data_IF_385567234243
#
_entry.id   IF_385567234243
#
_cell.length_a   1.000
_cell.length_b   1.000
_cell.length_c   1.000
_cell.angle_alpha   90.00
_cell.angle_beta   90.00
_cell.angle_gamma   90.00
#
_symmetry.space_group_name_H-M   'P 1'
#
loop_
_entity.id
_entity.type
_entity.pdbx_description
1 polymer ?
#
# COMPACT_ATOMS: atom_id res chain seq x y z
N UNK A 1 -9.13 -32.51 -8.52
CA UNK A 1 -9.06 -31.50 -8.96
C UNK A 1 -8.58 -30.70 -7.82
N UNK A 2 -7.40 -29.32 -8.02
CA UNK A 2 -7.20 -29.24 -6.47
C UNK A 2 -7.89 -27.63 -6.19
N UNK A 3 -8.58 -27.40 -4.98
CA UNK A 3 -9.69 -26.74 -4.99
C UNK A 3 -8.85 -25.15 -4.24
N UNK A 4 -7.66 -25.31 -4.18
CA UNK A 4 -7.11 -23.93 -4.31
C UNK A 4 -7.07 -22.66 -5.54
N UNK A 5 -7.72 -21.55 -5.35
CA UNK A 5 -7.87 -20.69 -5.86
C UNK A 5 -6.32 -20.00 -6.81
N UNK A 6 -5.79 -19.73 -7.79
CA UNK A 6 -4.75 -18.91 -8.42
C UNK A 6 -4.35 -17.93 -7.41
N UNK A 7 -3.27 -18.24 -7.41
CA UNK A 7 -2.42 -16.74 -6.66
C UNK A 7 -2.74 -15.51 -7.95
N UNK A 8 -2.86 -14.22 -7.09
CA UNK A 8 -3.06 -13.54 -7.77
C UNK A 8 -2.50 -12.91 -9.28
N UNK A 9 -1.45 -13.10 -9.02
CA UNK A 9 -0.34 -13.22 -9.87
C UNK A 9 -0.45 -13.89 -11.08
N UNK A 10 -0.81 -15.02 -10.76
CA UNK A 10 -0.98 -16.14 -12.13
C UNK A 10 -2.20 -16.20 -12.69
N UNK A 11 -3.18 -15.58 -11.78
CA UNK A 11 -4.60 -14.93 -12.76
C UNK A 11 -4.28 -14.16 -13.71
N UNK A 12 -3.82 -13.07 -13.29
CA UNK A 12 -3.67 -11.58 -13.87
C UNK A 12 -2.58 -12.37 -15.72
N UNK A 13 -1.46 -12.97 -15.29
CA UNK A 13 -0.79 -13.44 -16.28
C UNK A 13 -1.98 -13.86 -17.45
N UNK A 14 -2.38 -15.31 -16.60
CA UNK A 14 -3.67 -16.38 -17.40
C UNK A 14 -4.65 -15.36 -18.53
N UNK A 15 -5.23 -14.60 -17.61
CA UNK A 15 -6.08 -12.92 -18.33
C UNK A 15 -4.94 -12.76 -19.53
N UNK A 16 -4.21 -11.95 -19.62
CA UNK A 16 -3.44 -11.02 -20.60
C UNK A 16 -3.41 -11.51 -21.78
N UNK A 17 -3.00 -13.13 -21.38
CA UNK A 17 -2.60 -14.30 -22.31
C UNK A 17 -3.86 -14.38 -23.27
N UNK A 18 -5.28 -14.64 -22.69
CA UNK A 18 -5.75 -15.59 -23.24
C UNK A 18 -6.48 -14.20 -23.99
N UNK A 19 -6.78 -12.74 -23.59
CA UNK A 19 -6.88 -11.48 -23.96
C UNK A 19 -6.11 -11.63 -25.53
N UNK A 20 -5.22 -11.86 -25.40
CA UNK A 20 -4.49 -11.78 -26.90
C UNK A 20 -4.85 -13.15 -27.62
N UNK A 21 -5.76 -14.08 -27.61
CA UNK A 21 -6.24 -15.03 -28.49
C UNK A 21 -7.94 -15.26 -28.18
N UNK A 22 -8.37 -14.64 -27.92
CA UNK A 22 -9.90 -14.57 -28.11
C UNK A 22 -10.56 -13.83 -27.39
N UNK A 23 -11.79 -13.27 -27.44
CA UNK A 23 -12.83 -11.88 -27.34
C UNK A 23 -13.07 -11.94 -25.82
N UNK A 24 -12.86 -10.91 -24.99
CA UNK A 24 -13.30 -10.58 -23.40
C UNK A 24 -14.85 -11.33 -22.96
N UNK A 25 -15.41 -11.47 -23.95
CA UNK A 25 -16.59 -12.22 -23.38
C UNK A 25 -16.50 -13.86 -23.75
N UNK A 26 -15.83 -14.15 -24.51
CA UNK A 26 -14.97 -15.94 -24.25
C UNK A 26 -14.20 -15.95 -22.98
N UNK A 27 -13.69 -14.92 -23.24
CA UNK A 27 -12.60 -15.40 -21.72
C UNK A 27 -13.26 -15.08 -20.36
N UNK A 28 -14.26 -14.46 -20.22
CA UNK A 28 -15.39 -13.74 -19.17
C UNK A 28 -16.05 -15.99 -19.01
N UNK A 29 -16.32 -16.18 -19.98
CA UNK A 29 -17.14 -17.32 -20.19
C UNK A 29 -16.18 -18.67 -19.38
N UNK A 30 -14.93 -18.69 -20.36
CA UNK A 30 -14.31 -19.68 -19.75
C UNK A 30 -13.58 -19.48 -18.14
N UNK A 31 -13.29 -18.45 -17.56
CA UNK A 31 -12.96 -18.12 -16.40
C UNK A 31 -13.96 -18.36 -15.70
N UNK A 32 -15.22 -17.95 -15.95
CA UNK A 32 -16.71 -18.50 -14.95
C UNK A 32 -16.61 -19.81 -15.04
N UNK A 33 -16.37 -20.92 -15.89
CA UNK A 33 -16.58 -21.86 -15.65
C UNK A 33 -15.18 -22.40 -14.58
N UNK A 34 -14.23 -22.25 -14.17
CA UNK A 34 -13.33 -21.90 -13.43
C UNK A 34 -13.47 -21.76 -12.15
N UNK A 35 -14.86 -20.74 -11.60
CA UNK A 35 -15.52 -20.44 -10.75
C UNK A 35 -14.92 -18.98 -10.05
N UNK A 36 -14.83 -18.48 -11.01
CA UNK A 36 -13.59 -17.34 -11.02
C UNK A 36 -14.55 -16.06 -10.79
N UNK A 37 -14.82 -15.36 -9.79
CA UNK A 37 -15.99 -13.83 -10.06
C UNK A 37 -15.81 -13.13 -11.17
N UNK A 38 -16.77 -12.79 -11.71
CA UNK A 38 -16.88 -11.97 -12.78
C UNK A 38 -16.15 -10.53 -12.70
N UNK A 39 -16.20 -10.07 -11.34
CA UNK A 39 -16.19 -8.68 -11.15
C UNK A 39 -14.22 -8.97 -10.69
N UNK A 40 -14.04 -10.04 -10.28
CA UNK A 40 -12.54 -10.05 -10.51
C UNK A 40 -12.10 -10.23 -11.94
N UNK A 41 -12.53 -10.82 -13.04
CA UNK A 41 -12.66 -11.02 -14.33
C UNK A 41 -12.34 -9.35 -14.86
N UNK A 42 -13.22 -8.75 -14.86
CA UNK A 42 -13.16 -7.60 -15.24
C UNK A 42 -12.33 -6.58 -14.69
N UNK A 43 -12.25 -6.49 -13.31
CA UNK A 43 -11.08 -5.70 -12.78
C UNK A 43 -9.84 -5.87 -13.48
N UNK A 44 -9.30 -7.25 -14.07
CA UNK A 44 -7.98 -7.52 -14.23
C UNK A 44 -8.19 -7.15 -15.99
N UNK A 45 -9.10 -7.12 -16.68
CA UNK A 45 -9.33 -6.87 -17.88
C UNK A 45 -9.36 -5.40 -17.99
N UNK A 46 -9.48 -4.54 -17.00
CA UNK A 46 -9.23 -2.72 -16.95
C UNK A 46 -8.58 -2.24 -16.58
N UNK A 47 -7.31 -3.38 -15.96
CA UNK A 47 -6.15 -2.87 -15.62
C UNK A 47 -5.35 -3.06 -17.02
N UNK A 48 -5.27 -4.32 -17.28
CA UNK A 48 -4.64 -4.58 -19.16
C UNK A 48 -4.80 -3.56 -19.75
N UNK A 49 -6.73 -2.98 -20.08
CA UNK A 49 -6.90 -1.78 -20.63
C UNK A 49 -5.88 -0.37 -20.04
N UNK A 50 -6.12 -0.46 -18.96
CA UNK A 50 -5.11 0.85 -18.78
C UNK A 50 -3.84 0.76 -18.58
N UNK A 51 -3.05 0.11 -19.58
CA UNK A 51 -1.72 -0.24 -19.42
C UNK A 51 -1.13 -0.81 -18.17
N UNK A 52 -1.57 -1.01 -17.02
CA UNK A 52 -0.88 -1.50 -15.66
C UNK A 52 -0.54 -2.67 -15.61
N UNK A 53 1.10 -2.62 -15.29
CA UNK A 53 1.97 -4.08 -15.24
C UNK A 53 0.68 -4.58 -14.21
N UNK A 54 1.08 -6.23 -14.98
CA UNK A 54 0.55 -7.55 -14.13
C UNK A 54 1.34 -7.45 -13.00
N UNK A 55 2.35 -6.71 -12.31
CA UNK A 55 3.30 -6.94 -11.12
C UNK A 55 2.86 -5.81 -10.45
N UNK A 56 2.67 -5.94 -9.15
CA UNK A 56 2.05 -5.27 -8.22
C UNK A 56 3.39 -4.21 -8.12
N UNK A 57 3.44 -2.80 -7.97
CA UNK A 57 4.42 -2.10 -7.27
C UNK A 57 4.22 -2.24 -5.87
N UNK A 58 5.28 -2.65 -5.60
CA UNK A 58 5.62 -2.79 -3.75
C UNK A 58 4.78 -1.25 -3.28
N UNK A 59 3.95 -1.39 -2.46
CA UNK A 59 3.12 -0.25 -1.49
C UNK A 59 4.47 0.49 -1.21
N UNK A 60 4.64 1.98 -1.54
CA UNK A 60 4.80 2.69 -0.63
C UNK A 60 4.03 3.15 0.76
N UNK A 61 4.13 2.46 1.34
CA UNK A 61 3.85 2.76 2.56
C UNK A 61 3.95 4.00 3.06
N UNK A 62 3.05 4.63 4.00
CA UNK A 62 3.45 5.83 4.72
C UNK A 62 4.57 6.36 5.16
N UNK A 63 4.91 7.47 4.68
CA UNK A 63 6.52 8.39 4.23
C UNK A 63 6.67 8.05 5.73
N UNK A 64 7.80 7.89 6.36
CA UNK A 64 8.22 8.13 7.47
C UNK A 64 8.60 9.70 7.83
N UNK A 65 7.90 9.94 8.70
CA UNK A 65 7.89 11.49 9.69
C UNK A 65 9.25 12.26 10.01
N UNK A 66 10.47 11.08 10.30
CA UNK A 66 11.32 11.27 10.57
C UNK A 66 12.54 10.77 9.20
N UNK A 67 12.68 11.88 9.14
CA UNK A 67 14.01 11.82 8.10
C UNK A 67 15.49 11.46 8.84
N UNK A 68 16.42 11.04 7.89
CA UNK A 68 17.71 10.53 8.43
C UNK A 68 18.41 11.74 8.87
N UNK A 69 18.30 13.23 8.84
CA UNK A 69 19.12 13.96 9.31
C UNK A 69 17.92 14.31 10.78
N UNK A 70 17.12 13.78 10.84
CA UNK A 70 16.38 14.11 12.27
C UNK A 70 16.47 12.78 12.63
N UNK A 71 16.42 11.97 12.37
CA UNK A 71 17.03 10.64 12.97
C UNK A 71 18.69 10.79 13.81
N UNK A 72 19.31 11.02 12.72
CA UNK A 72 20.54 11.73 13.19
C UNK A 72 20.61 12.69 14.51
N UNK A 73 20.18 13.86 14.32
CA UNK A 73 20.07 15.04 15.49
C UNK A 73 19.27 14.15 16.57
N UNK A 74 18.35 12.98 16.56
CA UNK A 74 17.75 12.27 17.43
C UNK A 74 18.74 11.72 18.43
N UNK A 75 19.61 10.88 17.75
CA UNK A 75 20.85 9.84 17.93
C UNK A 75 22.01 10.82 18.86
N UNK A 76 21.86 11.92 18.69
CA UNK A 76 22.95 13.17 19.01
C UNK A 76 22.57 13.77 19.96
N UNK A 77 21.61 14.05 20.23
CA UNK A 77 20.54 14.37 21.66
C UNK A 77 20.73 13.38 22.47
N UNK A 78 20.36 11.94 22.01
CA UNK A 78 20.37 11.35 23.34
C UNK A 78 21.48 10.30 24.03
N UNK A 79 22.12 10.07 22.71
CA UNK A 79 23.90 9.55 23.00
C UNK A 79 24.87 10.33 24.30
N UNK A 80 25.07 9.46 25.28
CA UNK A 80 25.78 10.01 26.68
C UNK A 80 25.10 10.90 27.45
N UNK A 81 23.63 11.55 27.31
CA UNK A 81 22.94 11.92 28.41
C UNK A 81 21.99 11.46 28.88
N UNK A 82 21.95 11.43 30.27
CA UNK A 82 20.97 10.84 31.12
C UNK A 82 19.83 11.66 31.55
N UNK A 83 18.20 11.24 31.20
CA UNK A 83 17.01 12.45 32.20
C UNK A 83 16.84 13.11 30.81
N UNK A 84 16.92 13.16 29.73
CA UNK A 84 16.18 14.20 28.51
C UNK A 84 15.35 13.21 28.25
N UNK A 85 13.96 14.32 28.52
CA UNK A 85 12.52 13.48 28.80
C UNK A 85 12.01 13.77 27.05
N UNK A 86 11.56 12.79 26.33
CA UNK A 86 10.78 12.64 25.77
C UNK A 86 10.30 13.81 24.68
N UNK A 87 9.19 14.68 25.66
CA UNK A 87 8.74 16.18 25.69
C UNK A 87 10.31 16.62 25.01
N UNK A 88 11.19 17.41 25.80
CA UNK A 88 12.41 17.87 25.20
C UNK A 88 13.02 17.38 24.44
N UNK A 89 13.43 16.37 23.72
CA UNK A 89 13.85 15.71 22.49
C UNK A 89 12.50 16.29 21.18
N UNK A 90 11.32 15.93 21.80
CA UNK A 90 10.23 16.13 20.22
C UNK A 90 10.54 18.02 20.20
N UNK A 91 10.25 18.91 20.78
CA UNK A 91 10.82 20.45 20.74
C UNK A 91 12.08 20.85 19.83
N UNK A 92 12.89 20.40 20.18
CA UNK A 92 14.31 20.16 19.37
C UNK A 92 14.07 19.26 17.76
N UNK A 93 13.50 18.63 17.56
CA UNK A 93 13.46 17.75 15.99
C UNK A 93 12.34 18.56 15.38
N UNK A 94 11.06 18.61 15.87
CA UNK A 94 9.85 19.39 15.53
C UNK A 94 9.59 20.95 15.84
N UNK A 95 9.57 21.62 14.97
CA UNK A 95 8.81 22.96 15.04
C UNK A 95 7.72 22.47 15.35
N UNK A 96 7.13 23.56 16.24
CA UNK A 96 5.84 23.37 17.26
C UNK A 96 4.54 23.16 16.50
N UNK A 97 4.54 24.39 15.34
CA UNK A 97 3.62 23.65 14.64
C UNK A 97 3.43 22.63 13.89
N UNK A 98 4.30 21.42 14.08
CA UNK A 98 4.28 19.98 13.53
C UNK A 98 3.22 19.10 14.73
N UNK A 99 3.44 19.54 15.57
CA UNK A 99 3.14 19.28 17.03
C UNK A 99 2.22 19.14 17.11
N UNK A 100 1.39 20.00 16.78
CA UNK A 100 -0.46 20.42 16.91
C UNK A 100 -0.86 19.74 15.71
N UNK A 101 -0.71 19.83 14.32
CA UNK A 101 -1.42 19.22 13.23
C UNK A 101 -1.25 17.50 13.95
N UNK A 102 -0.23 17.16 14.90
CA UNK A 102 -0.55 15.35 15.15
C UNK A 102 -1.48 15.26 16.24
N UNK A 103 -1.79 16.30 17.31
CA UNK A 103 -2.57 16.19 18.66
C UNK A 103 -4.19 16.14 17.59
N UNK A 104 -4.19 17.53 16.88
CA UNK A 104 -5.63 17.73 16.09
C UNK A 104 -6.13 16.77 15.23
N UNK A 105 -5.12 15.44 14.62
CA UNK A 105 -5.61 14.19 14.18
C UNK A 105 -6.02 13.71 14.88
N UNK A 106 -5.55 12.82 16.20
CA UNK A 106 -5.93 11.90 17.03
C UNK A 106 -7.20 12.20 17.60
N UNK A 107 -7.44 13.61 18.50
CA UNK A 107 -8.99 14.36 18.79
C UNK A 107 -10.11 14.36 17.59
N UNK A 108 -9.93 14.54 16.46
CA UNK A 108 -10.61 14.34 15.70
C UNK A 108 -11.18 12.85 15.28
N UNK A 109 -10.09 11.87 15.50
CA UNK A 109 -10.76 10.87 15.82
C UNK A 109 -11.61 9.88 16.60
N UNK A 110 -11.66 10.68 17.62
CA UNK A 110 -12.47 9.85 18.70
C UNK A 110 -13.72 10.32 18.85
N UNK A 111 -14.12 11.49 18.11
CA UNK A 111 -15.49 11.83 18.35
C UNK A 111 -16.30 11.59 16.81
N UNK A 112 -16.18 10.23 16.55
CA UNK A 112 -17.47 9.85 15.41
C UNK A 112 -17.82 8.56 15.66
#
# INVERSE_FOLDING_TARGET
>A
MSSHPPKQIDLRQLIYDLLGQMNKCEVVKHLQKEEIARSTIYSIIKRCENGIPIQEKPGKGRPPTLNQKKQLKLRNLVENRIGVSQGQLARKIFSFALLYHAQYQEVRFKIL
#
